data_IF_793714675482
#
_entry.id   IF_793714675482
#
_cell.length_a   1.000
_cell.length_b   1.000
_cell.length_c   1.000
_cell.angle_alpha   90.00
_cell.angle_beta   90.00
_cell.angle_gamma   90.00
#
_symmetry.space_group_name_H-M   'P 1'
#
loop_
_entity.id
_entity.type
_entity.pdbx_description
1 polymer ?
2 non-polymer ?
3 non-polymer ?
4 water ?
#
# COMPACT_ATOMS: atom_id res chain seq x y z
N UNK A 12 -14.37 19.98 -5.93
CA UNK A 12 -14.49 18.99 -4.84
C UNK A 12 -14.10 17.58 -5.29
N UNK A 13 -12.84 17.41 -5.70
CA UNK A 13 -12.35 16.10 -6.09
C UNK A 13 -12.12 15.28 -4.86
N UNK A 14 -12.38 13.97 -4.95
CA UNK A 14 -12.08 13.02 -3.89
C UNK A 14 -10.63 12.61 -4.03
N UNK A 15 -9.83 12.86 -3.00
CA UNK A 15 -8.41 12.55 -3.02
C UNK A 15 -7.99 11.80 -1.78
N UNK A 16 -7.29 10.68 -1.98
CA UNK A 16 -6.78 9.92 -0.87
C UNK A 16 -5.37 10.25 -0.52
N UNK A 17 -5.00 10.01 0.75
CA UNK A 17 -3.62 10.20 1.26
C UNK A 17 -3.13 8.99 2.04
N UNK A 18 -1.95 8.49 1.71
CA UNK A 18 -1.27 7.52 2.53
C UNK A 18 -0.55 8.34 3.60
N UNK A 19 -1.01 8.20 4.84
CA UNK A 19 -0.53 9.09 5.89
C UNK A 19 0.97 9.00 6.24
N UNK A 20 1.62 7.91 5.85
CA UNK A 20 3.07 7.82 6.07
C UNK A 20 3.80 8.97 5.37
N UNK A 21 3.17 9.54 4.36
CA UNK A 21 3.69 10.72 3.66
C UNK A 21 4.01 11.87 4.59
N UNK A 22 3.27 11.99 5.68
CA UNK A 22 3.48 13.05 6.66
C UNK A 22 4.47 12.73 7.76
N UNK A 23 4.88 11.45 7.85
CA UNK A 23 5.85 11.01 8.83
C UNK A 23 5.38 11.44 10.24
N UNK A 24 6.31 11.79 11.09
CA UNK A 24 5.93 12.18 12.44
C UNK A 24 5.31 13.57 12.53
N UNK A 25 5.26 14.32 11.42
CA UNK A 25 4.59 15.64 11.43
C UNK A 25 3.09 15.53 11.79
N UNK A 26 2.47 14.43 11.37
CA UNK A 26 1.07 14.16 11.72
C UNK A 26 0.88 14.04 13.22
N UNK A 27 1.87 13.54 13.94
CA UNK A 27 1.73 13.29 15.37
C UNK A 27 2.37 14.34 16.27
N UNK A 28 2.99 15.36 15.68
CA UNK A 28 3.61 16.45 16.44
C UNK A 28 2.60 17.55 16.71
N UNK A 29 2.48 17.94 17.97
CA UNK A 29 1.56 19.02 18.35
C UNK A 29 0.16 18.48 18.62
N UNK A 30 -0.83 19.01 17.90
CA UNK A 30 -2.24 18.74 18.09
C UNK A 30 -2.68 17.86 16.92
N UNK A 31 -2.79 16.56 17.15
CA UNK A 31 -3.16 15.62 16.10
C UNK A 31 -4.52 15.94 15.45
N UNK A 32 -5.49 16.36 16.25
CA UNK A 32 -6.79 16.75 15.72
C UNK A 32 -6.67 17.91 14.74
N UNK A 33 -5.90 18.93 15.11
CA UNK A 33 -5.66 20.06 14.20
C UNK A 33 -4.87 19.64 12.96
N UNK A 34 -3.92 18.72 13.13
CA UNK A 34 -3.17 18.22 11.97
C UNK A 34 -4.07 17.47 10.99
N UNK A 35 -5.03 16.70 11.50
CA UNK A 35 -5.98 15.99 10.65
C UNK A 35 -6.92 16.99 9.95
N UNK A 36 -7.30 18.05 10.65
CA UNK A 36 -8.03 19.15 10.01
C UNK A 36 -7.24 19.80 8.89
N UNK A 37 -5.93 19.93 9.07
CA UNK A 37 -5.05 20.47 8.00
C UNK A 37 -5.05 19.56 6.78
N UNK A 38 -5.07 18.25 7.00
CA UNK A 38 -5.17 17.27 5.91
C UNK A 38 -6.46 17.51 5.09
N UNK A 39 -7.57 17.66 5.78
CA UNK A 39 -8.83 17.98 5.14
C UNK A 39 -8.72 19.30 4.38
N UNK A 40 -8.16 20.34 5.01
CA UNK A 40 -8.07 21.66 4.39
C UNK A 40 -7.20 21.68 3.14
N UNK A 42 -7.28 19.41 0.96
CA UNK A 42 -8.13 18.84 -0.11
C UNK A 42 -8.25 17.34 -0.12
N UNK A 43 -7.78 16.67 0.94
CA UNK A 43 -7.89 15.23 1.05
C UNK A 43 -9.17 14.81 1.75
N UNK A 44 -9.74 13.67 1.36
CA UNK A 44 -10.94 13.16 2.00
C UNK A 44 -10.89 11.73 2.53
N UNK A 45 -9.94 10.96 2.00
CA UNK A 45 -9.78 9.55 2.25
C UNK A 45 -8.36 9.23 2.73
N UNK A 46 -8.26 8.37 3.73
CA UNK A 46 -6.96 8.01 4.32
C UNK A 46 -6.63 6.54 4.13
N UNK A 47 -5.37 6.26 3.85
CA UNK A 47 -4.81 4.94 4.01
C UNK A 47 -3.82 5.05 5.15
N UNK A 48 -4.02 4.20 6.16
CA UNK A 48 -3.20 4.22 7.38
C UNK A 48 -1.82 3.60 7.15
N UNK A 49 -0.90 3.97 8.04
CA UNK A 49 0.36 3.29 8.23
C UNK A 49 0.55 3.31 9.71
N UNK A 50 1.38 2.41 10.22
CA UNK A 50 1.71 2.47 11.64
C UNK A 50 0.71 1.85 12.59
N UNK A 51 -0.21 1.04 12.06
CA UNK A 51 -1.07 0.23 12.90
C UNK A 51 -0.24 -0.81 13.69
N UNK A 52 -0.55 -0.97 14.96
CA UNK A 52 -0.02 -2.08 15.72
C UNK A 52 -0.71 -2.20 17.07
N UNK A 53 -1.10 -3.41 17.45
CA UNK A 53 -1.69 -3.68 18.73
C UNK A 53 -2.80 -2.68 19.12
N UNK A 54 -3.79 -2.52 18.25
CA UNK A 54 -4.93 -1.66 18.52
C UNK A 54 -4.67 -0.18 18.54
N UNK A 55 -3.51 0.25 17.99
CA UNK A 55 -3.13 1.66 17.92
C UNK A 55 -2.67 2.01 16.50
N UNK A 56 -2.73 3.31 16.16
CA UNK A 56 -2.27 3.86 14.88
C UNK A 56 -1.27 4.92 15.25
N UNK A 57 -0.01 4.69 14.94
CA UNK A 57 1.05 5.63 15.33
C UNK A 57 1.08 5.92 16.82
N UNK A 58 0.72 4.93 17.65
CA UNK A 58 0.67 5.11 19.09
C UNK A 58 -0.63 5.67 19.65
N UNK A 59 -1.54 6.12 18.78
CA UNK A 59 -2.83 6.67 19.20
C UNK A 59 -3.81 5.51 19.24
N UNK A 60 -4.54 5.31 20.36
CA UNK A 60 -5.54 4.24 20.34
C UNK A 60 -6.43 4.35 19.12
N UNK A 63 -9.75 6.20 18.86
CA UNK A 63 -9.57 7.64 19.07
C UNK A 63 -9.04 8.35 17.81
N UNK A 64 -8.11 7.71 17.11
CA UNK A 64 -7.63 8.21 15.84
C UNK A 64 -8.77 8.27 14.81
N UNK A 65 -9.54 7.20 14.73
CA UNK A 65 -10.70 7.16 13.84
C UNK A 65 -11.65 8.33 14.11
N UNK A 66 -12.00 8.56 15.37
CA UNK A 66 -12.88 9.67 15.71
C UNK A 66 -12.27 11.00 15.30
N UNK A 68 -10.10 11.65 12.94
CA UNK A 68 -10.10 11.70 11.48
C UNK A 68 -11.50 12.03 10.96
N UNK A 69 -12.48 11.33 11.49
CA UNK A 69 -13.86 11.52 11.07
C UNK A 69 -14.38 12.88 11.46
N UNK A 70 -14.05 13.38 12.65
CA UNK A 70 -14.44 14.72 13.03
C UNK A 70 -13.86 15.77 12.10
N UNK A 71 -12.71 15.48 11.50
CA UNK A 71 -12.06 16.38 10.52
C UNK A 71 -12.64 16.25 9.12
N UNK A 72 -13.59 15.37 8.93
CA UNK A 72 -14.16 15.13 7.60
C UNK A 72 -13.46 14.12 6.75
N UNK A 73 -12.62 13.27 7.36
CA UNK A 73 -11.84 12.29 6.65
C UNK A 73 -12.42 10.91 6.89
N UNK A 74 -12.24 10.01 5.92
CA UNK A 74 -12.67 8.62 6.09
C UNK A 74 -11.51 7.69 5.93
N UNK A 75 -11.40 6.71 6.83
CA UNK A 75 -10.39 5.68 6.73
C UNK A 75 -10.88 4.59 5.80
N UNK A 76 -10.17 4.41 4.68
CA UNK A 76 -10.52 3.48 3.61
C UNK A 76 -9.60 2.27 3.56
N UNK A 77 -8.34 2.47 3.91
CA UNK A 77 -7.35 1.44 3.73
C UNK A 77 -6.28 1.53 4.81
N UNK A 78 -5.52 0.45 4.93
CA UNK A 78 -4.43 0.38 5.91
C UNK A 78 -3.31 -0.53 5.44
N UNK A 79 -2.07 -0.08 5.65
CA UNK A 79 -0.84 -0.80 5.38
C UNK A 79 -0.34 -1.46 6.63
N UNK A 80 -0.19 -2.77 6.58
CA UNK A 80 0.27 -3.51 7.73
C UNK A 80 1.24 -4.60 7.26
N UNK A 81 2.19 -4.95 8.11
CA UNK A 81 3.12 -6.02 7.79
C UNK A 81 3.16 -7.06 8.92
N UNK A 82 3.06 -8.36 8.59
CA UNK A 82 3.19 -9.40 9.64
C UNK A 82 4.42 -9.30 10.53
N UNK A 83 4.16 -9.39 11.82
CA UNK A 83 5.20 -9.39 12.84
C UNK A 83 4.93 -10.48 13.84
N UNK A 84 6.01 -10.93 14.47
CA UNK A 84 5.97 -11.92 15.53
C UNK A 84 5.92 -11.10 16.82
N UNK A 85 4.76 -11.09 17.48
CA UNK A 85 4.60 -10.25 18.67
C UNK A 85 5.38 -10.74 19.92
N UNK A 86 6.05 -11.89 19.84
CA UNK A 86 6.92 -12.32 20.93
C UNK A 86 8.20 -11.50 20.99
N UNK A 87 8.45 -10.68 19.97
CA UNK A 87 9.67 -9.89 19.84
C UNK A 87 9.36 -8.39 20.03
N UNK A 88 10.04 -7.77 21.01
CA UNK A 88 9.86 -6.34 21.35
C UNK A 88 10.46 -5.47 20.27
N UNK A 89 11.69 -5.78 19.87
CA UNK A 89 12.37 -5.04 18.81
C UNK A 89 11.56 -5.14 17.51
N UNK A 90 10.97 -4.02 17.08
CA UNK A 90 10.11 -4.01 15.89
C UNK A 90 10.79 -4.33 14.53
N UNK A 91 12.13 -4.44 14.52
CA UNK A 91 12.86 -4.82 13.31
C UNK A 91 13.10 -6.33 13.31
N UNK A 92 13.46 -6.87 14.48
CA UNK A 92 13.60 -8.33 14.61
C UNK A 92 12.23 -9.02 14.61
N UNK A 93 11.16 -8.25 14.81
CA UNK A 93 9.80 -8.82 14.86
C UNK A 93 9.22 -9.04 13.47
N UNK A 95 8.41 -10.39 9.98
CA UNK A 95 8.52 -11.71 9.39
C UNK A 95 8.81 -11.56 7.90
N UNK A 96 10.04 -11.83 7.51
CA UNK A 96 10.44 -11.75 6.10
C UNK A 96 10.62 -13.11 5.47
N UNK A 97 11.12 -14.06 6.23
CA UNK A 97 11.40 -15.39 5.70
C UNK A 97 10.20 -16.25 5.92
N UNK A 98 9.45 -16.49 4.86
CA UNK A 98 8.22 -17.25 4.96
C UNK A 98 8.65 -18.71 4.91
N UNK A 99 7.90 -19.53 5.63
CA UNK A 99 8.16 -20.94 5.67
C UNK A 99 6.89 -21.61 6.13
N UNK A 100 6.83 -22.92 5.99
CA UNK A 100 5.67 -23.65 6.45
C UNK A 100 5.59 -23.49 7.98
N UNK A 101 6.75 -23.55 8.63
CA UNK A 101 6.84 -23.41 10.08
C UNK A 101 6.28 -22.11 10.68
N UNK A 102 6.51 -20.95 10.03
CA UNK A 102 6.03 -19.65 10.53
C UNK A 102 4.62 -19.32 10.07
N UNK A 103 4.03 -20.16 9.21
CA UNK A 103 2.72 -19.85 8.66
C UNK A 103 1.64 -19.67 9.76
N UNK A 104 1.59 -20.55 10.76
CA UNK A 104 0.60 -20.31 11.83
C UNK A 104 0.71 -18.94 12.50
N UNK A 105 1.94 -18.47 12.75
CA UNK A 105 2.20 -17.16 13.32
C UNK A 105 1.74 -16.07 12.37
N UNK A 106 2.03 -16.24 11.08
CA UNK A 106 1.51 -15.30 10.11
C UNK A 106 -0.04 -15.24 10.14
N UNK A 108 -2.03 -16.01 12.61
CA UNK A 108 -2.39 -15.39 13.90
C UNK A 108 -2.35 -13.86 13.81
N UNK A 109 -1.33 -13.33 13.14
CA UNK A 109 -1.22 -11.91 12.89
C UNK A 109 -2.40 -11.43 12.07
N UNK A 110 -2.69 -12.12 10.98
CA UNK A 110 -3.76 -11.66 10.11
C UNK A 110 -5.12 -11.69 10.81
N UNK A 111 -5.39 -12.73 11.58
CA UNK A 111 -6.67 -12.81 12.32
C UNK A 111 -6.85 -11.59 13.25
N UNK A 112 -5.87 -11.33 14.10
CA UNK A 112 -5.94 -10.20 15.06
C UNK A 112 -5.99 -8.86 14.36
N UNK A 113 -5.17 -8.68 13.34
CA UNK A 113 -5.12 -7.43 12.59
C UNK A 113 -6.41 -7.18 11.80
N UNK A 114 -6.94 -8.19 11.13
CA UNK A 114 -8.17 -8.06 10.36
C UNK A 114 -9.36 -7.77 11.28
N UNK A 115 -9.41 -8.43 12.43
CA UNK A 115 -10.46 -8.17 13.43
C UNK A 115 -10.46 -6.69 13.83
N UNK A 116 -9.28 -6.12 14.09
CA UNK A 116 -9.14 -4.71 14.41
C UNK A 116 -9.58 -3.82 13.28
N UNK A 117 -9.20 -4.16 12.05
CA UNK A 117 -9.56 -3.32 10.89
C UNK A 117 -11.03 -3.41 10.53
N UNK A 118 -11.69 -4.53 10.86
CA UNK A 118 -13.14 -4.64 10.72
C UNK A 118 -13.78 -3.64 11.70
N UNK A 119 -13.27 -3.57 12.92
CA UNK A 119 -13.79 -2.60 13.88
C UNK A 119 -13.55 -1.17 13.42
N UNK A 120 -12.45 -0.93 12.72
CA UNK A 120 -12.17 0.39 12.15
C UNK A 120 -13.03 0.72 10.90
N UNK A 121 -13.74 -0.26 10.35
CA UNK A 121 -14.56 -0.04 9.14
C UNK A 121 -13.76 0.15 7.88
N UNK A 122 -12.55 -0.39 7.89
CA UNK A 122 -11.58 -0.22 6.86
C UNK A 122 -11.91 -1.15 5.67
N UNK A 123 -12.04 -0.60 4.48
CA UNK A 123 -12.40 -1.39 3.29
C UNK A 123 -11.30 -2.33 2.78
N UNK A 124 -10.07 -1.80 2.73
CA UNK A 124 -8.89 -2.53 2.30
C UNK A 124 -7.88 -2.73 3.42
N UNK A 125 -7.28 -3.93 3.46
CA UNK A 125 -6.17 -4.28 4.35
C UNK A 125 -5.06 -4.80 3.42
N UNK A 126 -3.91 -4.15 3.47
CA UNK A 126 -2.86 -4.30 2.44
C UNK A 126 -1.48 -4.49 3.07
N UNK A 127 -0.75 -5.50 2.58
CA UNK A 127 0.66 -5.74 2.93
C UNK A 127 1.54 -5.01 1.92
N UNK A 128 2.36 -4.07 2.38
CA UNK A 128 3.22 -3.27 1.44
C UNK A 128 4.67 -3.68 1.28
N UNK A 131 8.10 -10.18 1.16
CA UNK A 131 8.91 -11.16 1.86
C UNK A 131 10.19 -11.49 1.10
N UNK A 132 11.08 -12.20 1.75
CA UNK A 132 12.26 -12.69 1.08
C UNK A 132 11.87 -13.66 -0.04
N UNK A 133 12.20 -13.32 -1.29
CA UNK A 133 11.94 -14.16 -2.45
C UNK A 133 13.18 -14.13 -3.39
N UNK A 134 13.87 -15.27 -3.49
CA UNK A 134 15.01 -15.41 -4.40
C UNK A 134 14.91 -16.53 -5.42
N UNK A 135 13.85 -17.35 -5.31
CA UNK A 135 13.68 -18.53 -6.15
C UNK A 135 12.19 -18.64 -6.52
N UNK A 136 11.91 -19.44 -7.55
CA UNK A 136 10.54 -19.71 -7.98
C UNK A 136 9.80 -20.37 -6.82
N UNK A 137 10.42 -21.33 -6.15
CA UNK A 137 9.76 -22.05 -5.08
C UNK A 137 9.40 -21.13 -3.90
N UNK A 138 10.28 -20.19 -3.54
CA UNK A 138 9.96 -19.24 -2.50
C UNK A 138 8.78 -18.38 -2.91
N UNK A 139 8.74 -17.96 -4.18
CA UNK A 139 7.63 -17.16 -4.62
C UNK A 139 6.32 -17.92 -4.53
N UNK A 140 6.35 -19.19 -4.92
CA UNK A 140 5.18 -20.05 -4.83
C UNK A 140 4.61 -20.08 -3.43
N UNK A 141 5.46 -20.38 -2.45
CA UNK A 141 5.04 -20.46 -1.05
C UNK A 141 4.50 -19.14 -0.56
N UNK A 142 5.12 -18.03 -0.96
CA UNK A 142 4.60 -16.73 -0.57
C UNK A 142 3.18 -16.55 -1.13
N UNK A 143 2.98 -16.91 -2.39
CA UNK A 143 1.64 -16.83 -2.97
C UNK A 143 0.58 -17.67 -2.23
N UNK A 144 0.93 -18.89 -1.84
CA UNK A 144 0.03 -19.73 -1.10
C UNK A 144 -0.33 -19.08 0.24
N UNK A 145 0.66 -18.44 0.88
CA UNK A 145 0.45 -17.78 2.16
C UNK A 145 -0.50 -16.58 1.95
N UNK A 146 -0.31 -15.81 0.89
CA UNK A 146 -1.20 -14.69 0.60
C UNK A 146 -2.65 -15.17 0.39
N UNK A 147 -2.80 -16.28 -0.35
CA UNK A 147 -4.13 -16.85 -0.60
C UNK A 147 -4.79 -17.22 0.74
N UNK A 148 -4.03 -17.85 1.63
CA UNK A 148 -4.58 -18.29 2.93
C UNK A 148 -4.85 -17.06 3.81
N UNK A 149 -3.99 -16.04 3.76
CA UNK A 149 -4.21 -14.79 4.52
C UNK A 149 -5.54 -14.18 4.15
N UNK A 150 -5.87 -14.19 2.85
CA UNK A 150 -7.13 -13.65 2.39
C UNK A 150 -8.31 -14.34 3.04
N UNK A 151 -8.24 -15.68 3.15
CA UNK A 151 -9.30 -16.45 3.80
C UNK A 151 -9.48 -16.02 5.25
N UNK A 152 -8.36 -15.84 5.95
CA UNK A 152 -8.38 -15.35 7.34
C UNK A 152 -8.99 -13.95 7.46
N UNK A 153 -8.60 -13.07 6.56
CA UNK A 153 -9.06 -11.66 6.54
C UNK A 153 -10.55 -11.56 6.25
N UNK A 154 -11.02 -12.31 5.26
CA UNK A 154 -12.47 -12.30 4.93
C UNK A 154 -13.32 -12.82 6.06
N UNK A 155 -12.81 -13.82 6.78
CA UNK A 155 -13.53 -14.47 7.91
C UNK A 155 -13.69 -13.53 9.10
N UNK A 156 -12.82 -12.53 9.19
CA UNK A 156 -12.93 -11.47 10.20
C UNK A 156 -13.82 -10.30 9.74
N UNK A 157 -14.27 -10.32 8.49
CA UNK A 157 -15.21 -9.32 8.03
C UNK A 157 -14.77 -8.32 7.00
N UNK A 158 -13.58 -8.49 6.43
CA UNK A 158 -13.08 -7.58 5.39
C UNK A 158 -13.20 -8.30 4.05
N UNK A 159 -14.29 -8.03 3.35
CA UNK A 159 -14.69 -8.79 2.17
C UNK A 159 -13.70 -8.73 1.01
N UNK A 160 -12.93 -7.65 0.94
CA UNK A 160 -11.90 -7.51 -0.11
C UNK A 160 -10.74 -8.50 -0.04
N UNK A 161 -10.56 -9.16 1.10
CA UNK A 161 -9.49 -10.14 1.25
C UNK A 161 -8.12 -9.52 1.46
N UNK A 162 -7.14 -10.04 0.73
CA UNK A 162 -5.73 -9.67 0.89
C UNK A 162 -5.28 -8.76 -0.25
N UNK A 163 -4.82 -7.56 0.09
CA UNK A 163 -4.24 -6.66 -0.90
C UNK A 163 -2.73 -6.64 -0.78
N UNK A 164 -2.05 -6.43 -1.91
CA UNK A 164 -0.58 -6.39 -1.96
C UNK A 164 -0.08 -5.13 -2.66
N UNK A 165 0.80 -4.39 -1.97
CA UNK A 165 1.45 -3.17 -2.49
C UNK A 165 2.92 -3.45 -2.78
N UNK A 166 3.37 -3.04 -3.96
CA UNK A 166 4.70 -3.29 -4.43
C UNK A 166 5.63 -2.08 -4.29
N UNK A 167 6.92 -2.39 -4.17
CA UNK A 167 7.98 -1.41 -4.49
C UNK A 167 8.62 -1.89 -5.81
N UNK A 168 9.93 -1.85 -5.95
CA UNK A 168 10.55 -2.30 -7.20
C UNK A 168 11.26 -3.62 -7.11
N UNK A 170 9.99 -6.36 -6.56
CA UNK A 170 9.10 -7.36 -7.21
C UNK A 170 9.42 -7.49 -8.69
N UNK A 171 10.13 -6.52 -9.25
CA UNK A 171 10.51 -6.62 -10.67
C UNK A 171 11.87 -7.23 -10.88
N UNK A 172 12.57 -7.58 -9.79
CA UNK A 172 13.74 -8.43 -9.91
C UNK A 172 13.31 -9.80 -10.48
N UNK A 173 14.21 -10.46 -11.19
CA UNK A 173 13.86 -11.70 -11.84
C UNK A 173 14.45 -12.85 -11.02
N UNK A 174 13.72 -13.94 -10.93
CA UNK A 174 14.30 -15.15 -10.39
C UNK A 174 14.74 -15.96 -11.60
N UNK A 175 16.03 -16.24 -11.66
CA UNK A 175 16.60 -17.01 -12.79
C UNK A 175 17.46 -18.11 -12.24
N UNK A 176 17.38 -19.28 -12.85
CA UNK A 176 18.23 -20.40 -12.46
C UNK A 176 19.65 -20.18 -12.99
N UNK A 177 20.58 -21.05 -12.56
CA UNK A 177 21.96 -20.94 -12.99
C UNK A 177 22.08 -21.26 -14.50
N UNK A 178 21.35 -22.30 -14.92
CA UNK A 178 21.28 -22.73 -16.35
C UNK A 178 20.56 -21.67 -17.22
N UNK A 179 19.60 -20.94 -16.63
CA UNK A 179 19.00 -19.78 -17.30
C UNK A 179 20.05 -18.66 -17.49
N UNK A 180 20.79 -18.33 -16.43
CA UNK A 180 21.80 -17.27 -16.48
C UNK A 180 23.04 -17.67 -17.31
N UNK A 191 19.86 -4.78 -23.23
CA UNK A 191 19.94 -5.74 -22.12
C UNK A 191 18.90 -6.84 -22.30
N UNK A 193 16.42 -10.08 -21.11
CA UNK A 193 15.56 -10.52 -20.03
C UNK A 193 15.79 -12.03 -19.77
N UNK A 194 16.21 -12.41 -18.57
CA UNK A 194 16.41 -13.83 -18.25
C UNK A 194 15.75 -14.10 -16.90
N UNK A 195 14.91 -15.14 -16.85
CA UNK A 195 14.13 -15.42 -15.64
C UNK A 195 12.84 -14.61 -15.58
N UNK A 196 12.00 -14.93 -14.61
CA UNK A 196 10.69 -14.34 -14.48
C UNK A 196 10.67 -13.26 -13.43
N UNK A 197 9.96 -12.16 -13.69
CA UNK A 197 9.81 -11.13 -12.68
C UNK A 197 8.95 -11.69 -11.55
N UNK A 198 9.38 -11.41 -10.32
CA UNK A 198 8.60 -11.84 -9.14
C UNK A 198 7.15 -11.40 -9.21
N UNK A 199 6.89 -10.14 -9.59
CA UNK A 199 5.52 -9.66 -9.65
C UNK A 199 4.63 -10.48 -10.60
N UNK A 200 5.19 -10.87 -11.74
CA UNK A 200 4.47 -11.74 -12.69
C UNK A 200 4.12 -13.10 -12.08
N UNK A 201 5.02 -13.65 -11.26
CA UNK A 201 4.75 -14.88 -10.56
C UNK A 201 3.64 -14.66 -9.52
N UNK A 203 1.14 -12.45 -9.63
CA UNK A 203 -0.12 -12.40 -10.40
C UNK A 203 -0.55 -13.79 -10.80
N UNK A 204 0.37 -14.57 -11.36
CA UNK A 204 0.01 -15.90 -11.86
C UNK A 204 -0.52 -16.87 -10.80
N UNK A 205 0.11 -16.84 -9.63
CA UNK A 205 -0.08 -17.88 -8.63
C UNK A 205 -0.85 -17.46 -7.39
N UNK A 206 -1.44 -16.28 -7.41
CA UNK A 206 -2.41 -15.87 -6.38
C UNK A 206 -3.79 -15.97 -7.04
N UNK A 207 -4.77 -16.32 -6.23
CA UNK A 207 -6.16 -16.59 -6.67
C UNK A 207 -6.83 -15.23 -6.83
N UNK A 208 -7.32 -14.90 -8.05
CA UNK A 208 -7.94 -13.58 -8.22
C UNK A 208 -9.18 -13.31 -7.39
N UNK A 209 -9.81 -14.35 -6.87
CA UNK A 209 -10.99 -14.20 -6.04
C UNK A 209 -10.58 -13.92 -4.59
N UNK A 210 -9.29 -14.01 -4.31
CA UNK A 210 -8.77 -13.83 -2.94
C UNK A 210 -7.75 -12.69 -2.73
N UNK A 211 -6.91 -12.44 -3.74
CA UNK A 211 -5.79 -11.47 -3.66
C UNK A 211 -5.91 -10.44 -4.75
N UNK A 212 -5.73 -9.17 -4.38
CA UNK A 212 -5.72 -8.08 -5.36
C UNK A 212 -4.47 -7.27 -5.08
N UNK A 213 -4.20 -6.36 -6.00
CA UNK A 213 -3.00 -5.56 -5.97
C UNK A 213 -3.27 -4.05 -5.89
N UNK A 214 -2.49 -3.38 -5.05
CA UNK A 214 -2.47 -1.92 -5.01
C UNK A 214 -1.17 -1.57 -5.70
N UNK A 216 1.76 0.58 -6.96
CA UNK A 216 2.42 1.86 -6.75
C UNK A 216 3.06 2.23 -8.06
N UNK A 217 2.52 3.29 -8.67
CA UNK A 217 2.94 3.61 -10.04
C UNK A 217 4.41 4.03 -10.10
N UNK A 218 4.90 4.76 -9.09
CA UNK A 218 6.27 5.23 -9.08
C UNK A 218 7.24 4.04 -8.95
N UNK A 219 6.98 3.18 -7.97
CA UNK A 219 7.90 2.08 -7.76
C UNK A 219 7.87 1.10 -8.92
N UNK A 220 6.77 1.02 -9.64
CA UNK A 220 6.69 0.22 -10.89
C UNK A 220 7.67 0.74 -11.94
N UNK A 221 7.65 2.05 -12.14
CA UNK A 221 8.61 2.69 -13.02
C UNK A 221 10.07 2.48 -12.54
N UNK A 223 11.09 0.01 -11.09
CA UNK A 223 11.40 -1.37 -11.45
C UNK A 223 11.50 -1.66 -12.95
N UNK A 224 11.62 -0.58 -13.74
CA UNK A 224 11.81 -0.63 -15.19
C UNK A 224 10.58 -1.12 -15.92
N UNK A 225 9.43 -1.08 -15.26
CA UNK A 225 8.15 -1.54 -15.84
C UNK A 225 7.14 -0.40 -15.98
N UNK A 226 6.12 -0.64 -16.82
CA UNK A 226 5.12 0.39 -17.13
C UNK A 226 3.81 0.11 -16.44
N UNK A 227 3.39 0.98 -15.52
CA UNK A 227 2.14 0.74 -14.82
C UNK A 227 0.93 0.78 -15.73
N UNK A 228 1.01 1.53 -16.83
CA UNK A 228 -0.11 1.55 -17.78
C UNK A 228 -0.27 0.19 -18.46
N UNK A 229 0.82 -0.39 -18.95
CA UNK A 229 0.80 -1.74 -19.49
C UNK A 229 0.26 -2.77 -18.50
N UNK A 230 0.69 -2.69 -17.25
CA UNK A 230 0.20 -3.61 -16.21
C UNK A 230 -1.31 -3.48 -16.02
N UNK A 232 -3.45 -2.44 -18.23
CA UNK A 232 -4.10 -2.95 -19.46
C UNK A 232 -4.11 -4.47 -19.48
N UNK A 233 -3.01 -5.07 -19.03
CA UNK A 233 -2.87 -6.54 -19.07
C UNK A 233 -3.64 -7.24 -17.95
N UNK A 234 -3.69 -6.62 -16.78
CA UNK A 234 -4.31 -7.22 -15.58
C UNK A 234 -5.38 -6.35 -14.94
N UNK A 235 -6.37 -5.92 -15.74
CA UNK A 235 -7.43 -5.03 -15.22
C UNK A 235 -8.26 -5.68 -14.15
N UNK A 236 -8.26 -7.01 -14.12
CA UNK A 236 -8.99 -7.78 -13.10
C UNK A 236 -8.27 -7.87 -11.73
N UNK A 237 -6.99 -7.53 -11.69
CA UNK A 237 -6.17 -7.74 -10.50
C UNK A 237 -5.75 -6.47 -9.79
N UNK A 238 -5.57 -5.39 -10.54
CA UNK A 238 -5.06 -4.13 -9.94
C UNK A 238 -6.25 -3.25 -9.62
N UNK A 239 -6.56 -3.12 -8.33
CA UNK A 239 -7.81 -2.50 -7.89
C UNK A 239 -7.66 -1.17 -7.17
N UNK A 240 -6.44 -0.83 -6.76
CA UNK A 240 -6.15 0.41 -6.04
C UNK A 240 -4.81 0.92 -6.55
N UNK A 241 -4.58 2.24 -6.58
CA UNK A 241 -3.26 2.74 -6.92
C UNK A 241 -2.61 3.60 -5.81
N UNK A 242 -1.29 3.57 -5.77
CA UNK A 242 -0.54 4.67 -5.16
C UNK A 242 -0.08 5.58 -6.28
N UNK A 243 -0.41 6.87 -6.12
CA UNK A 243 0.00 7.94 -7.03
C UNK A 243 1.15 8.66 -6.34
N UNK A 244 2.33 8.57 -6.97
CA UNK A 244 3.59 8.96 -6.37
C UNK A 244 4.55 9.38 -7.47
N UNK A 245 5.46 10.31 -7.15
CA UNK A 245 6.51 10.78 -8.06
C UNK A 245 7.82 10.67 -7.24
N UNK A 246 8.92 11.18 -7.74
CA UNK A 246 10.17 11.26 -6.97
C UNK A 246 9.95 12.09 -5.71
N UNK A 247 9.26 13.22 -5.90
CA UNK A 247 8.88 14.13 -4.81
C UNK A 247 7.57 14.79 -5.16
N UNK A 248 7.49 16.12 -5.23
CA UNK A 248 6.23 16.73 -5.60
C UNK A 248 5.81 16.33 -7.02
N UNK A 249 4.54 15.99 -7.19
CA UNK A 249 4.01 15.54 -8.47
C UNK A 249 4.35 16.52 -9.58
N UNK A 250 4.85 15.96 -10.70
CA UNK A 250 5.13 16.74 -11.88
C UNK A 250 6.45 17.47 -11.94
N UNK A 251 7.27 17.38 -10.92
CA UNK A 251 8.54 18.13 -10.89
C UNK A 251 9.77 17.34 -11.34
N UNK A 252 9.57 16.08 -11.70
CA UNK A 252 10.66 15.23 -12.18
C UNK A 252 10.39 14.94 -13.63
N UNK A 253 11.33 14.28 -14.28
CA UNK A 253 11.14 13.81 -15.65
C UNK A 253 10.49 12.46 -15.79
N UNK A 256 4.10 9.81 -16.20
CA UNK A 256 3.09 10.35 -17.09
C UNK A 256 1.74 10.21 -16.36
N UNK A 257 1.44 11.17 -15.51
CA UNK A 257 0.17 11.10 -14.75
C UNK A 257 -1.09 11.21 -15.65
N UNK A 258 -1.04 11.95 -16.75
CA UNK A 258 -2.20 12.02 -17.64
C UNK A 258 -2.58 10.62 -18.12
N UNK A 260 -1.57 7.68 -16.80
CA UNK A 260 -1.89 6.86 -15.63
C UNK A 260 -3.36 7.07 -15.22
N UNK A 261 -3.81 8.31 -15.11
CA UNK A 261 -5.21 8.56 -14.74
C UNK A 261 -6.21 8.14 -15.81
N UNK A 262 -5.86 8.36 -17.07
CA UNK A 262 -6.72 7.91 -18.16
C UNK A 262 -6.96 6.42 -18.03
N UNK A 263 -5.87 5.69 -17.81
CA UNK A 263 -5.96 4.25 -17.70
C UNK A 263 -6.72 3.82 -16.44
N UNK A 265 -9.20 5.35 -14.94
CA UNK A 265 -10.63 5.57 -15.21
C UNK A 265 -11.16 4.55 -16.21
N UNK A 266 -10.41 4.25 -17.28
CA UNK A 266 -10.79 3.21 -18.23
C UNK A 266 -10.99 1.85 -17.51
N UNK A 267 -10.14 1.57 -16.55
CA UNK A 267 -10.22 0.33 -15.81
C UNK A 267 -11.30 0.30 -14.74
N UNK A 268 -11.85 1.46 -14.40
CA UNK A 268 -12.84 1.54 -13.32
C UNK A 268 -12.26 1.43 -11.93
N UNK A 269 -10.98 1.76 -11.77
CA UNK A 269 -10.34 1.80 -10.45
C UNK A 269 -10.95 2.97 -9.65
N UNK A 270 -11.51 2.66 -8.49
CA UNK A 270 -12.26 3.61 -7.66
C UNK A 270 -11.49 4.18 -6.46
N UNK A 271 -10.26 3.76 -6.22
CA UNK A 271 -9.54 4.29 -5.09
C UNK A 271 -8.08 4.49 -5.41
N UNK A 272 -7.54 5.64 -5.03
CA UNK A 272 -6.14 5.89 -5.07
C UNK A 272 -5.71 6.69 -3.86
N UNK A 273 -4.43 6.57 -3.54
CA UNK A 273 -3.78 7.31 -2.46
C UNK A 273 -2.51 8.01 -2.91
N UNK A 274 -2.42 9.29 -2.57
CA UNK A 274 -1.19 10.06 -2.72
C UNK A 274 -0.13 9.58 -1.77
N UNK A 275 1.10 9.46 -2.27
CA UNK A 275 2.23 9.15 -1.45
C UNK A 275 3.39 10.08 -1.73
N UNK A 276 4.10 10.48 -0.67
CA UNK A 276 5.27 11.37 -0.79
C UNK A 276 6.36 10.86 0.15
N UNK A 277 7.53 10.54 -0.38
CA UNK A 277 8.61 10.13 0.52
C UNK A 277 9.33 11.38 1.06
N UNK A 278 10.35 11.19 1.88
CA UNK A 278 11.05 12.29 2.50
C UNK A 278 11.46 13.36 1.49
N UNK A 280 13.49 15.89 -0.47
CA UNK A 280 14.93 15.98 -0.65
C UNK A 280 15.52 17.37 -0.50
N UNK A 281 14.67 18.39 -0.42
CA UNK A 281 15.09 19.79 -0.48
C UNK A 281 14.91 20.64 0.79
N UNK A 282 14.76 19.98 1.93
CA UNK A 282 14.68 20.68 3.22
C UNK A 282 13.28 21.13 3.63
N UNK A 283 12.31 20.94 2.76
CA UNK A 283 10.95 21.33 3.01
C UNK A 283 10.26 20.29 3.91
N UNK A 284 9.19 20.71 4.57
CA UNK A 284 8.37 19.77 5.36
C UNK A 284 7.53 18.85 4.50
N UNK A 285 7.12 17.72 5.07
CA UNK A 285 6.19 16.83 4.40
C UNK A 285 4.82 17.49 4.19
N UNK A 286 4.35 18.27 5.17
CA UNK A 286 3.05 18.94 5.00
C UNK A 286 3.08 19.87 3.77
N UNK A 287 4.20 20.59 3.58
CA UNK A 287 4.35 21.51 2.45
C UNK A 287 4.30 20.72 1.13
N UNK A 288 5.04 19.63 1.04
CA UNK A 288 5.04 18.84 -0.18
C UNK A 288 3.71 18.16 -0.44
N UNK A 289 3.07 17.64 0.61
CA UNK A 289 1.74 17.03 0.48
C UNK A 289 0.68 18.03 -0.05
N UNK A 290 0.76 19.27 0.40
CA UNK A 290 -0.10 20.33 -0.16
C UNK A 290 0.10 20.50 -1.65
N UNK A 291 1.36 20.56 -2.07
CA UNK A 291 1.69 20.76 -3.46
C UNK A 291 1.18 19.59 -4.32
N UNK A 292 1.28 18.37 -3.78
CA UNK A 292 0.71 17.19 -4.47
C UNK A 292 -0.82 17.29 -4.67
N UNK A 293 -1.55 17.73 -3.64
CA UNK A 293 -2.98 17.92 -3.74
C UNK A 293 -3.29 18.98 -4.78
N UNK A 294 -2.53 20.08 -4.77
CA UNK A 294 -2.76 21.19 -5.67
C UNK A 294 -2.54 20.75 -7.11
N UNK A 295 -1.56 19.90 -7.36
CA UNK A 295 -1.34 19.36 -8.69
C UNK A 295 -2.58 18.62 -9.16
N UNK A 296 -3.15 17.76 -8.32
CA UNK A 296 -4.30 16.96 -8.72
C UNK A 296 -5.55 17.84 -8.90
N UNK A 297 -5.72 18.78 -8.00
CA UNK A 297 -6.84 19.72 -8.10
C UNK A 297 -6.87 20.49 -9.44
N UNK A 298 -5.70 20.97 -9.87
CA UNK A 298 -5.55 21.72 -11.12
C UNK A 298 -5.53 20.82 -12.35
N UNK A 299 -5.18 19.54 -12.20
CA UNK A 299 -5.04 18.65 -13.36
C UNK A 299 -6.40 18.36 -13.98
N UNK A 300 -6.58 18.66 -15.28
CA UNK A 300 -7.87 18.39 -15.89
C UNK A 300 -8.20 16.91 -16.07
N UNK A 301 -7.18 16.06 -16.05
CA UNK A 301 -7.37 14.64 -16.20
C UNK A 301 -7.71 13.90 -14.92
N UNK A 302 -7.73 14.61 -13.80
CA UNK A 302 -8.12 14.02 -12.53
C UNK A 302 -9.56 14.51 -12.24
N UNK A 303 -10.44 13.55 -11.99
CA UNK A 303 -11.85 13.84 -11.77
C UNK A 303 -12.09 14.00 -10.28
#
# INVERSE_FOLDING_TARGET
GALGVVDEVHAGKEIGLQIYSLSQELYKGDVAANLRKVKDXGYSKLELAGYGKGAIGGVPXXDFKKXAEDAGLKIISSHVNPVDTSISDPFKAXIFKYSKEVTPKIXEYWKATAADHAKLGCKYLIQPXXPTITTHDEAKLVCDIFNQASDVIKAEGIATGFGYHNHNXEFNRVATKEQQEKVKGNPFAAFXKVGDQIYDLXLKDTDPSKVYFEXDVYWTVXGQNDPVEYXQKHPDRIKVLHIKDRAVFGQSGXXNFEXIFKQXYANGIKDYFVELEQXPDGRTQFAGVKDCADYLIKAPFVK
#
